data_IF_488567812261
#
_entry.id   IF_488567812261
#
_cell.length_a   1.000
_cell.length_b   1.000
_cell.length_c   1.000
_cell.angle_alpha   90.00
_cell.angle_beta   90.00
_cell.angle_gamma   90.00
#
_symmetry.space_group_name_H-M   'P 1'
#
loop_
_entity.id
_entity.type
_entity.pdbx_description
1 polymer ?
#
# COMPACT_ATOMS: atom_id res chain seq x y z
N UNK A 1 -18.06 6.71 -3.85
CA UNK A 1 -16.30 8.19 -4.16
C UNK A 1 -15.77 7.86 -5.26
N UNK A 2 -15.69 9.12 -5.91
CA UNK A 2 -14.48 9.02 -7.00
C UNK A 2 -13.74 9.43 -6.89
N UNK A 3 -12.69 8.69 -7.28
CA UNK A 3 -11.04 8.81 -7.27
C UNK A 3 -11.09 10.81 -7.98
N UNK A 4 -10.44 11.10 -7.43
CA UNK A 4 -10.01 13.22 -7.41
C UNK A 4 -9.24 13.22 -9.07
N UNK A 5 -10.01 13.81 -9.78
CA UNK A 5 -9.65 14.21 -10.94
C UNK A 5 -8.15 13.87 -11.60
N UNK A 6 -7.31 14.64 -10.60
CA UNK A 6 -5.52 14.76 -10.57
C UNK A 6 -4.94 12.86 -10.53
N UNK A 7 -5.90 12.32 -9.85
CA UNK A 7 -4.93 11.39 -9.28
C UNK A 7 -6.33 10.40 -10.38
N UNK A 8 -6.90 10.34 -11.80
CA UNK A 8 -7.16 9.87 -12.36
C UNK A 8 -6.31 8.51 -13.23
N UNK A 9 -6.94 6.92 -12.38
CA UNK A 9 -6.06 6.20 -13.22
C UNK A 9 -5.47 6.38 -14.89
N UNK A 10 -4.75 5.85 -15.35
CA UNK A 10 -4.15 5.71 -16.62
C UNK A 10 -4.49 4.41 -16.76
N UNK A 11 -4.48 4.00 -18.29
CA UNK A 11 -4.84 2.88 -18.90
C UNK A 11 -4.09 1.66 -18.55
N UNK A 12 -3.00 1.42 -18.05
CA UNK A 12 -1.72 0.56 -18.01
C UNK A 12 -2.18 0.23 -16.01
N UNK A 13 -3.03 1.19 -15.22
CA UNK A 13 -3.23 1.20 -13.85
C UNK A 13 -4.43 0.12 -13.26
N UNK A 14 -4.50 -0.47 -12.67
CA UNK A 14 -5.16 -1.34 -12.17
C UNK A 14 -6.17 -1.04 -10.75
N UNK A 15 -7.47 -0.63 -11.28
CA UNK A 15 -8.26 0.12 -10.18
C UNK A 15 -8.62 -1.10 -8.83
N UNK A 16 -8.66 -1.06 -7.77
CA UNK A 16 -9.28 -2.18 -7.21
C UNK A 16 -10.51 -1.74 -5.75
N UNK A 17 -11.33 -2.38 -5.88
CA UNK A 17 -12.61 -1.49 -5.48
C UNK A 17 -12.47 -2.27 -3.95
N UNK A 18 -12.34 -1.71 -2.71
CA UNK A 18 -11.76 -1.38 -1.59
C UNK A 18 -13.63 -1.51 -0.60
N UNK A 19 -13.68 -2.27 0.26
CA UNK A 19 -15.20 -2.05 0.95
C UNK A 19 -14.89 -1.89 2.00
N UNK A 20 -13.77 -1.88 2.98
CA UNK A 20 -13.23 -1.99 4.29
C UNK A 20 -11.71 -1.69 4.19
N UNK A 21 -10.97 -1.31 5.06
CA UNK A 21 -9.55 -1.18 5.29
C UNK A 21 -8.91 -1.52 4.65
N UNK A 22 -8.79 -2.64 4.26
CA UNK A 22 -7.66 -3.24 3.62
C UNK A 22 -8.34 -4.01 2.28
N UNK A 23 -7.39 -4.20 1.31
CA UNK A 23 -7.91 -4.63 -0.01
C UNK A 23 -8.70 -6.00 -0.04
N UNK A 24 -9.91 -6.45 -0.43
CA UNK A 24 -10.26 -7.78 -0.52
C UNK A 24 -9.12 -9.02 -0.74
N UNK A 25 -8.83 -10.06 -0.10
CA UNK A 25 -7.90 -11.15 -0.57
C UNK A 25 -7.73 -11.59 -1.36
N UNK A 26 -8.93 -11.76 -2.45
CA UNK A 26 -8.97 -11.87 -4.33
C UNK A 26 -8.30 -11.01 -5.09
N UNK A 27 -8.46 -9.75 -4.83
CA UNK A 27 -7.90 -7.94 -5.02
C UNK A 27 -6.09 -8.54 -4.58
N UNK A 28 -5.72 -8.85 -3.61
CA UNK A 28 -4.20 -9.11 -3.30
C UNK A 28 -3.45 -10.17 -3.77
N UNK A 29 -3.99 -11.39 -4.16
CA UNK A 29 -3.40 -12.62 -5.22
C UNK A 29 -3.75 -12.28 -6.61
N UNK A 30 -4.36 -11.25 -7.12
CA UNK A 30 -4.75 -11.10 -8.32
C UNK A 30 -3.51 -10.25 -8.54
N UNK A 31 -3.20 -9.21 -7.67
CA UNK A 31 -2.24 -8.28 -7.77
C UNK A 31 -0.75 -8.83 -7.39
N UNK A 32 -0.63 -9.97 -6.74
CA UNK A 32 0.72 -11.08 -6.32
C UNK A 32 0.51 -11.79 -7.83
N UNK A 33 -0.12 -12.25 -8.62
CA UNK A 33 -0.02 -13.05 -10.04
C UNK A 33 0.50 -11.82 -11.40
N UNK A 34 -0.27 -10.11 -11.13
CA UNK A 34 0.31 -9.20 -11.86
C UNK A 34 1.29 -8.54 -12.13
N UNK A 35 1.65 -8.04 -10.88
CA UNK A 35 2.31 -6.83 -10.47
C UNK A 35 3.78 -6.96 -10.63
N UNK A 36 4.69 -8.27 -10.36
CA UNK A 36 5.82 -8.21 -10.99
C UNK A 36 6.26 -9.38 -12.20
N UNK A 37 6.90 -9.59 -12.51
CA UNK A 37 7.54 -10.43 -13.17
C UNK A 37 7.67 -11.55 -12.21
N UNK A 38 7.69 -12.86 -12.65
CA UNK A 38 8.36 -14.01 -11.65
C UNK A 38 9.36 -14.03 -11.16
N UNK A 39 10.61 -13.74 -12.43
CA UNK A 39 12.16 -13.57 -12.12
C UNK A 39 12.55 -12.39 -11.16
N UNK A 40 11.62 -11.66 -11.02
CA UNK A 40 11.59 -10.12 -10.49
C UNK A 40 12.60 -10.38 -9.06
N UNK A 41 13.88 -10.39 -9.03
CA UNK A 41 14.31 -10.25 -7.55
C UNK A 41 14.12 -9.72 -6.28
N UNK A 42 14.27 -8.17 -7.12
CA UNK A 42 13.84 -7.61 -5.84
C UNK A 42 12.78 -6.75 -6.15
N UNK A 43 11.57 -6.70 -4.92
CA UNK A 43 10.62 -6.08 -5.33
C UNK A 43 10.23 -4.45 -4.05
N UNK A 44 9.95 -3.50 -4.78
CA UNK A 44 9.97 -2.32 -4.24
C UNK A 44 8.82 -1.60 -4.41
N UNK A 45 7.83 -1.71 -3.09
CA UNK A 45 6.51 -1.51 -2.90
C UNK A 45 6.31 -0.08 -2.09
N UNK A 46 5.90 1.10 -2.99
CA UNK A 46 5.40 2.00 -2.05
C UNK A 46 4.21 2.33 -1.95
N UNK A 47 3.59 2.61 -0.25
CA UNK A 47 2.66 2.78 -0.50
C UNK A 47 2.40 3.87 0.37
N UNK A 48 1.19 4.86 -0.60
CA UNK A 48 0.98 5.97 -0.60
C UNK A 48 -0.38 6.37 -0.45
N UNK A 49 -1.40 7.67 0.16
CA UNK A 49 -2.85 7.87 0.66
C UNK A 49 -2.79 8.18 2.15
N UNK A 50 -4.52 7.81 2.08
CA UNK A 50 -4.65 8.04 3.02
C UNK A 50 -5.91 7.12 3.84
N UNK A 51 -6.50 7.20 4.70
CA UNK A 51 -5.52 7.79 6.33
C UNK A 51 -4.51 7.04 6.86
N UNK A 52 -3.29 7.16 7.22
CA UNK A 52 -2.22 6.67 7.47
C UNK A 52 -2.32 5.35 8.37
N UNK A 53 -3.10 5.44 9.63
CA UNK A 53 -3.30 4.77 10.48
C UNK A 53 -4.34 3.90 10.37
N UNK A 54 -5.03 3.71 8.98
CA UNK A 54 -5.91 2.70 8.63
C UNK A 54 -5.86 2.30 7.45
N UNK A 55 -5.89 3.33 6.23
CA UNK A 55 -5.77 2.17 5.03
C UNK A 55 -4.40 1.96 4.92
N UNK A 56 -3.63 3.16 4.78
CA UNK A 56 -2.49 2.99 4.70
C UNK A 56 -1.20 1.54 5.52
N UNK A 57 -1.86 1.52 7.15
CA UNK A 57 -1.58 0.57 7.82
C UNK A 57 -1.65 -0.72 7.73
N UNK A 58 -3.08 -1.26 7.41
CA UNK A 58 -3.58 -2.12 7.02
C UNK A 58 -3.33 -2.92 5.92
N UNK A 59 -3.13 -2.31 4.57
CA UNK A 59 -2.95 -2.31 3.64
C UNK A 59 -1.34 -2.39 3.15
N UNK A 60 -0.44 -2.31 4.08
CA UNK A 60 1.03 -2.49 3.66
C UNK A 60 1.28 -3.84 4.52
N UNK A 61 0.58 -3.92 5.95
CA UNK A 61 0.66 -5.18 6.03
C UNK A 61 -0.18 -6.25 5.06
N UNK A 62 -0.96 -6.05 4.68
CA UNK A 62 -1.90 -7.48 3.78
C UNK A 62 -0.98 -7.26 2.50
N UNK A 63 -0.26 -5.90 2.06
CA UNK A 63 0.77 -6.39 0.63
C UNK A 63 2.05 -7.03 1.22
N UNK A 64 2.38 -6.96 2.60
CA UNK A 64 3.87 -7.83 2.96
C UNK A 64 3.05 -8.95 3.35
N UNK A 65 1.94 -9.80 3.49
CA UNK A 65 1.68 -11.24 3.64
C UNK A 65 1.61 -11.88 2.36
N UNK A 66 1.50 -10.97 1.06
CA UNK A 66 1.88 -11.44 -0.40
C UNK A 66 2.94 -11.73 -0.56
N UNK A 67 3.73 -10.72 -0.33
CA UNK A 67 5.08 -10.27 -0.91
C UNK A 67 6.52 -10.14 0.10
N UNK A 68 6.16 -11.10 0.83
CA UNK A 68 7.40 -11.28 2.33
C UNK A 68 8.93 -10.78 1.93
N UNK A 69 9.03 -10.70 0.83
CA UNK A 69 10.53 -10.26 0.81
C UNK A 69 10.64 -8.82 -0.12
N UNK A 70 9.60 -7.88 -0.13
CA UNK A 70 9.61 -7.05 -0.75
C UNK A 70 10.14 -6.32 0.27
N UNK A 71 10.89 -4.42 -0.48
CA UNK A 71 10.95 -3.78 0.26
C UNK A 71 9.99 -2.79 0.04
N UNK A 72 9.45 -2.35 1.26
CA UNK A 72 8.22 -1.74 1.82
C UNK A 72 8.66 -0.40 2.55
N UNK A 73 8.45 1.32 0.94
CA UNK A 73 8.57 2.30 1.47
C UNK A 73 7.22 3.18 1.97
N UNK A 74 7.31 4.33 2.83
CA UNK A 74 5.94 5.09 2.99
C UNK A 74 7.06 6.58 2.97
N UNK A 75 7.07 6.75 2.14
CA UNK A 75 7.16 8.76 2.14
C UNK A 75 6.16 9.16 2.79
N UNK A 76 6.93 9.92 4.10
CA UNK A 76 5.65 10.21 4.91
C UNK A 76 5.22 11.88 4.34
N UNK A 77 5.71 12.74 2.94
CA UNK A 77 5.16 13.36 2.38
C UNK A 77 3.83 12.90 1.68
N UNK A 78 3.95 11.67 0.92
CA UNK A 78 2.09 11.11 0.18
C UNK A 78 1.24 10.40 1.10
N UNK A 79 1.46 10.65 2.85
CA UNK A 79 0.43 9.94 3.79
C UNK A 79 0.15 11.22 4.21
N UNK A 80 -1.31 10.71 4.79
CA UNK A 80 -1.86 11.40 6.21
C UNK A 80 -3.03 11.41 6.73
N UNK A 81 -3.03 11.64 7.70
CA UNK A 81 -4.52 11.70 8.56
C UNK A 81 -4.60 12.87 9.68
N UNK A 82 -5.74 12.69 9.98
CA UNK A 82 -6.42 13.49 11.56
C UNK A 82 -5.13 13.18 12.59
N UNK A 83 -5.36 12.15 12.85
CA UNK A 83 -5.03 11.71 14.66
C UNK A 83 -4.41 10.14 14.44
N UNK A 84 -3.49 9.99 15.55
CA UNK A 84 -2.45 8.69 15.26
C UNK A 84 -1.22 8.59 14.20
N UNK A 85 -1.29 9.06 13.75
CA UNK A 85 -0.28 9.11 12.43
C UNK A 85 1.18 8.85 12.75
N UNK A 86 1.76 9.53 13.49
CA UNK A 86 3.30 9.17 13.82
C UNK A 86 3.21 7.50 15.06
N UNK A 87 2.09 7.19 15.38
CA UNK A 87 2.24 6.21 15.73
C UNK A 87 1.33 4.71 15.00
N UNK A 88 0.89 4.92 13.74
CA UNK A 88 0.94 4.07 12.68
C UNK A 88 2.29 4.07 11.67
N UNK A 89 2.95 4.91 11.96
CA UNK A 89 4.69 5.31 11.01
C UNK A 89 5.12 4.68 11.69
N UNK A 90 5.62 4.87 13.79
CA UNK A 90 6.28 4.08 14.31
C UNK A 90 6.13 2.30 14.06
N UNK A 91 5.29 2.36 14.02
CA UNK A 91 4.62 0.66 13.64
C UNK A 91 5.15 -0.03 12.85
N UNK A 92 5.20 1.09 11.24
CA UNK A 92 5.28 0.51 10.04
C UNK A 92 6.96 -0.21 10.11
N UNK A 93 7.56 1.24 10.64
CA UNK A 93 9.04 1.13 11.04
C UNK A 93 9.19 -0.08 11.73
N UNK A 94 8.79 -0.95 12.45
CA UNK A 94 8.86 -1.90 13.48
C UNK A 94 8.75 -3.07 12.74
N UNK A 95 7.67 -2.64 11.65
CA UNK A 95 7.29 -4.19 10.79
C UNK A 95 8.17 -3.75 9.18
N UNK A 96 9.60 -3.41 9.49
CA UNK A 96 10.74 -3.49 8.38
C UNK A 96 9.81 -2.77 7.11
N UNK A 97 9.31 -1.99 7.49
CA UNK A 97 8.74 -0.79 6.22
C UNK A 97 9.75 0.88 6.74
N UNK A 98 10.58 0.88 5.04
CA UNK A 98 11.37 2.46 5.25
C UNK A 98 10.25 3.46 5.21
N UNK A 99 11.18 4.44 6.09
CA UNK A 99 10.00 5.39 6.24
C UNK A 99 10.80 6.65 5.55
N UNK A 100 10.77 7.72 4.60
CA UNK A 100 11.09 8.80 4.09
C UNK A 100 10.82 10.25 4.12
#
# INVERSE_FOLDING_TARGET
MQIIPTLAPKENEKVVKKYYFTMPPESLLEIKQEAFDQDEKEKHIEVVGTETNLCVLSNTIALQSVFPEADFLVDTAFVSENKHGDQALKLLKDFNVELK
#
